data_IF_143867764189
#
_entry.id   IF_143867764189
#
_cell.length_a   1.000
_cell.length_b   1.000
_cell.length_c   1.000
_cell.angle_alpha   90.00
_cell.angle_beta   90.00
_cell.angle_gamma   90.00
#
_symmetry.space_group_name_H-M   'P 1'
#
loop_
_entity.id
_entity.type
_entity.pdbx_description
1 polymer ?
#
# COMPACT_ATOMS: atom_id res chain seq x y z
N UNK A 1 -49.90 -60.59 49.01
CA UNK A 1 -48.68 -60.73 48.11
C UNK A 1 -48.77 -59.73 46.85
N UNK A 2 -48.30 -58.46 47.02
CA UNK A 2 -48.72 -57.65 46.00
C UNK A 2 -46.88 -57.47 45.54
N UNK A 3 -46.52 -58.17 44.53
CA UNK A 3 -45.17 -57.85 43.85
C UNK A 3 -44.90 -56.15 42.70
N UNK A 4 -43.99 -55.18 43.62
CA UNK A 4 -43.88 -54.52 42.91
C UNK A 4 -43.12 -54.71 41.63
N UNK A 5 -43.16 -54.00 40.69
CA UNK A 5 -42.39 -54.13 39.71
C UNK A 5 -41.50 -52.55 39.22
N UNK A 6 -40.47 -52.56 39.36
CA UNK A 6 -39.76 -51.36 39.63
C UNK A 6 -39.05 -51.36 37.92
N UNK A 7 -39.97 -49.91 37.19
CA UNK A 7 -39.48 -49.50 35.93
C UNK A 7 -37.83 -49.16 35.68
N UNK A 8 -37.00 -49.65 34.52
CA UNK A 8 -36.27 -48.93 34.96
C UNK A 8 -36.08 -47.17 33.88
N UNK A 9 -35.83 -46.68 34.56
CA UNK A 9 -35.47 -44.64 34.10
C UNK A 9 -34.53 -44.67 32.64
N UNK A 10 -35.40 -44.54 31.87
CA UNK A 10 -34.53 -44.35 30.19
C UNK A 10 -33.69 -42.87 30.53
N UNK A 11 -32.59 -42.69 30.41
CA UNK A 11 -31.49 -41.55 30.57
C UNK A 11 -31.47 -41.01 29.42
N UNK A 12 -31.96 -39.61 28.83
CA UNK A 12 -31.67 -38.99 28.14
C UNK A 12 -30.48 -38.33 27.56
N UNK A 13 -29.74 -39.17 26.93
CA UNK A 13 -28.51 -38.33 26.08
C UNK A 13 -28.69 -37.10 25.61
N UNK A 14 -28.71 -36.23 26.19
CA UNK A 14 -28.57 -34.64 25.07
C UNK A 14 -27.48 -34.83 24.30
N UNK A 15 -27.84 -35.09 23.21
CA UNK A 15 -26.08 -34.30 22.31
C UNK A 15 -26.18 -32.73 21.77
N UNK A 16 -25.09 -32.38 22.80
CA UNK A 16 -25.17 -31.10 22.27
C UNK A 16 -24.37 -30.85 20.58
N UNK A 17 -25.28 -30.45 19.91
CA UNK A 17 -24.63 -30.16 18.42
C UNK A 17 -23.86 -29.43 18.34
N UNK A 18 -22.88 -29.07 18.53
CA UNK A 18 -21.86 -27.63 18.23
C UNK A 18 -22.05 -27.67 16.91
N UNK A 19 -22.33 -26.25 16.61
CA UNK A 19 -22.72 -25.89 15.22
C UNK A 19 -21.17 -25.24 15.19
N UNK A 20 -20.76 -25.53 14.25
CA UNK A 20 -19.28 -25.17 13.64
C UNK A 20 -19.89 -23.93 12.97
N UNK A 21 -19.76 -22.60 13.05
CA UNK A 21 -19.95 -21.46 12.20
C UNK A 21 -18.90 -21.16 11.07
N UNK A 22 -18.60 -22.01 9.72
CA UNK A 22 -17.30 -21.69 9.00
C UNK A 22 -17.61 -20.21 8.73
N UNK A 23 -16.81 -19.47 9.76
CA UNK A 23 -16.08 -18.18 9.64
C UNK A 23 -15.62 -18.08 7.88
N UNK A 24 -17.26 -17.05 7.51
CA UNK A 24 -16.90 -16.44 6.45
C UNK A 24 -15.72 -15.29 6.37
N UNK A 25 -14.70 -16.06 5.35
CA UNK A 25 -13.43 -14.80 5.26
C UNK A 25 -14.52 -14.19 4.34
N UNK A 26 -14.74 -12.78 4.64
CA UNK A 26 -15.10 -12.10 3.79
C UNK A 26 -14.24 -11.58 2.77
N UNK A 27 -14.06 -12.37 1.90
CA UNK A 27 -13.33 -11.23 0.15
C UNK A 27 -13.83 -10.09 0.47
N UNK A 28 -12.54 -9.21 1.17
CA UNK A 28 -13.17 -7.97 0.51
C UNK A 28 -13.75 -8.16 -0.81
N UNK A 29 -15.06 -7.25 -1.06
CA UNK A 29 -15.36 -7.40 -2.41
C UNK A 29 -14.73 -6.37 -3.14
N UNK A 30 -13.75 -7.03 -3.86
CA UNK A 30 -12.64 -5.66 -4.73
C UNK A 30 -13.96 -4.93 -5.99
N UNK A 31 -13.90 -3.77 -5.79
CA UNK A 31 -14.43 -2.95 -6.79
C UNK A 31 -14.60 -3.55 -8.10
N UNK A 32 -15.08 -3.91 -8.55
CA UNK A 32 -15.09 -4.46 -10.39
C UNK A 32 -13.73 -3.56 -10.91
N UNK A 33 -14.03 -2.31 -11.25
CA UNK A 33 -12.61 -1.56 -11.23
C UNK A 33 -11.40 -1.76 -10.87
N UNK A 34 -11.07 -2.00 -9.39
CA UNK A 34 -10.09 -2.74 -9.37
C UNK A 34 -9.24 -3.79 -9.77
N UNK A 35 -10.30 -4.29 -10.33
CA UNK A 35 -9.62 -5.84 -10.60
C UNK A 35 -8.72 -5.94 -11.60
N UNK A 36 -9.35 -4.68 -12.45
CA UNK A 36 -8.11 -4.03 -14.03
C UNK A 36 -6.39 -3.15 -13.17
N UNK A 37 -6.40 -2.84 -12.02
CA UNK A 37 -5.58 -2.36 -11.36
C UNK A 37 -4.42 -3.52 -10.43
N UNK A 38 -5.32 -4.66 -9.86
CA UNK A 38 -4.75 -5.47 -9.33
C UNK A 38 -3.81 -6.59 -10.62
N UNK A 39 -4.32 -6.59 -11.58
CA UNK A 39 -3.29 -7.18 -12.82
C UNK A 39 -2.11 -6.72 -12.92
N UNK A 40 -1.47 -5.49 -12.04
CA UNK A 40 -0.10 -5.14 -12.82
C UNK A 40 0.35 -4.92 -11.02
N UNK A 41 -0.63 -4.15 -10.53
CA UNK A 41 -0.04 -3.57 -8.65
C UNK A 41 -0.41 -4.87 -8.27
N UNK A 42 -0.75 -6.22 -8.34
CA UNK A 42 -0.80 -6.78 -7.19
C UNK A 42 -2.52 -6.94 -6.79
N UNK A 43 -2.47 -8.44 -5.63
CA UNK A 43 -4.11 -8.46 -4.87
C UNK A 43 -3.94 -7.43 -3.70
N UNK A 44 -4.74 -6.46 -3.56
CA UNK A 44 -4.83 -5.92 -2.69
C UNK A 44 -3.79 -4.54 -2.66
N UNK A 45 -3.25 -4.63 -3.87
CA UNK A 45 -2.42 -3.32 -4.19
C UNK A 45 -0.95 -3.79 -3.56
N UNK A 46 -0.55 -5.15 -3.40
CA UNK A 46 0.97 -5.61 -3.75
C UNK A 46 1.50 -6.29 -4.10
N UNK A 47 2.44 -5.55 -5.16
CA UNK A 47 2.93 -5.84 -6.31
C UNK A 47 3.88 -6.94 -5.77
N UNK A 48 4.00 -7.83 -6.82
CA UNK A 48 5.44 -8.41 -6.91
C UNK A 48 6.60 -8.29 -8.20
N UNK A 49 5.92 -7.51 -8.85
CA UNK A 49 7.32 -6.79 -9.86
C UNK A 49 7.82 -5.30 -8.86
N UNK A 50 9.22 -5.42 -9.22
CA UNK A 50 9.74 -4.63 -8.21
C UNK A 50 9.81 -3.19 -8.85
N UNK A 51 9.05 -2.68 -10.16
CA UNK A 51 9.04 -1.72 -11.12
C UNK A 51 7.79 -1.00 -11.02
N UNK A 52 6.39 -2.13 -10.20
CA UNK A 52 4.76 -1.14 -9.68
C UNK A 52 4.96 -0.70 -8.57
N UNK A 53 4.25 -0.18 -8.37
CA UNK A 53 4.04 0.56 -7.08
C UNK A 53 3.42 -0.16 -5.98
N UNK A 54 3.49 -0.47 -5.01
CA UNK A 54 3.01 -1.24 -4.11
C UNK A 54 1.37 0.42 -3.50
N UNK A 55 0.50 -0.27 -3.72
CA UNK A 55 -0.84 0.63 -3.63
C UNK A 55 -1.52 0.65 -2.52
N UNK A 56 -1.16 -0.71 -1.51
CA UNK A 56 -1.98 -1.28 0.26
C UNK A 56 -1.54 -0.32 0.42
N UNK A 57 -2.48 0.24 1.50
CA UNK A 57 -2.18 1.34 2.47
C UNK A 57 -1.61 2.43 2.12
N UNK A 58 -1.04 3.22 0.83
CA UNK A 58 -0.88 4.31 0.30
C UNK A 58 -2.47 5.60 0.84
N UNK A 59 -2.10 6.48 1.45
CA UNK A 59 -2.83 7.56 2.12
C UNK A 59 -4.23 7.40 0.58
N UNK A 60 -5.53 7.62 0.85
CA UNK A 60 -6.75 7.52 -0.47
C UNK A 60 -6.77 8.60 -0.82
N UNK A 61 -6.26 10.12 -0.62
CA UNK A 61 -6.24 11.19 -0.86
C UNK A 61 -5.28 11.60 -2.17
N UNK A 62 -3.92 10.87 -1.41
CA UNK A 62 -2.89 10.67 -2.65
C UNK A 62 -2.58 9.75 -3.55
N UNK A 63 -3.57 8.56 -3.55
CA UNK A 63 -3.88 7.85 -4.95
C UNK A 63 -5.18 8.45 -5.73
N UNK A 64 -5.98 8.66 -5.07
CA UNK A 64 -6.84 10.01 -5.87
C UNK A 64 -6.48 11.03 -6.75
N UNK A 65 -5.48 11.66 -5.97
CA UNK A 65 -4.41 12.65 -6.64
C UNK A 65 -3.89 12.13 -7.77
N UNK A 66 -3.06 11.12 -7.37
CA UNK A 66 -1.99 10.75 -8.48
C UNK A 66 -3.04 10.05 -9.95
N UNK A 67 -4.36 9.59 -9.55
CA UNK A 67 -5.15 9.27 -10.67
C UNK A 67 -5.82 9.77 -11.35
N UNK A 68 -5.63 11.53 -10.52
CA UNK A 68 -6.28 12.34 -11.03
C UNK A 68 -4.88 13.45 -12.04
N UNK A 69 -3.90 13.08 -11.50
CA UNK A 69 -3.07 13.98 -12.50
C UNK A 69 -2.95 13.10 -13.71
N UNK A 70 -3.00 12.18 -13.79
CA UNK A 70 -3.30 10.54 -14.58
C UNK A 70 -3.88 11.29 -15.97
N UNK A 71 -5.20 11.22 -15.42
CA UNK A 71 -6.50 11.45 -16.54
C UNK A 71 -6.42 12.81 -17.00
N UNK A 72 -5.66 14.01 -16.14
CA UNK A 72 -5.80 15.19 -16.52
C UNK A 72 -4.12 15.55 -17.77
N UNK A 73 -3.01 14.61 -17.36
CA UNK A 73 -1.90 15.19 -18.33
C UNK A 73 -0.84 15.78 -17.64
N UNK A 74 -1.02 15.57 -15.88
CA UNK A 74 0.04 16.61 -15.13
C UNK A 74 0.85 15.48 -14.96
N UNK A 75 0.68 14.32 -14.53
CA UNK A 75 1.66 13.09 -14.93
C UNK A 75 1.36 12.05 -15.86
N UNK A 76 2.71 11.81 -16.34
CA UNK A 76 2.44 11.36 -17.85
C UNK A 76 3.12 9.81 -17.76
N UNK A 77 2.37 8.94 -17.71
CA UNK A 77 3.21 7.54 -17.93
C UNK A 77 2.29 6.61 -18.93
N UNK A 78 3.03 6.02 -19.60
CA UNK A 78 2.49 5.56 -20.96
C UNK A 78 1.60 4.66 -20.74
N UNK A 79 1.46 3.70 -19.45
CA UNK A 79 0.72 2.68 -18.77
C UNK A 79 -0.72 3.23 -18.09
N UNK A 80 -0.36 4.17 -17.43
CA UNK A 80 -1.00 4.66 -16.32
C UNK A 80 -2.20 6.12 -17.04
N UNK A 81 -1.67 6.57 -17.68
CA UNK A 81 -2.86 7.80 -18.06
C UNK A 81 -3.44 6.97 -19.07
N UNK A 82 -3.41 5.92 -20.07
CA UNK A 82 -4.45 5.04 -20.41
C UNK A 82 -5.54 4.88 -19.18
N UNK A 83 -5.19 4.14 -18.15
CA UNK A 83 -5.90 3.25 -17.56
C UNK A 83 -6.60 4.30 -16.74
N UNK A 84 -6.28 5.79 -16.33
CA UNK A 84 -6.95 7.10 -15.78
C UNK A 84 -8.13 7.69 -16.66
N UNK A 85 -7.84 7.64 -18.04
CA UNK A 85 -8.42 8.63 -18.66
C UNK A 85 -9.92 8.28 -18.75
N UNK A 86 -10.45 7.52 -18.23
CA UNK A 86 -11.92 7.99 -18.35
C UNK A 86 -12.52 7.54 -16.69
N UNK A 87 -11.62 7.77 -15.95
CA UNK A 87 -12.68 7.23 -14.65
C UNK A 87 -13.08 8.70 -14.18
N UNK A 88 -14.13 8.69 -13.72
CA UNK A 88 -14.46 9.95 -13.05
C UNK A 88 -14.25 10.24 -11.36
N UNK A 89 -14.40 11.09 -10.69
CA UNK A 89 -13.48 11.49 -9.41
C UNK A 89 -14.56 10.58 -8.63
N UNK A 90 -15.64 9.88 -9.12
CA UNK A 90 -15.90 9.10 -7.45
C UNK A 90 -15.61 7.23 -8.41
N UNK A 91 -15.05 7.33 -9.39
CA UNK A 91 -14.39 5.89 -8.89
C UNK A 91 -13.14 6.05 -8.83
N UNK A 92 -12.29 7.76 -8.79
CA UNK A 92 -11.25 7.82 -8.22
C UNK A 92 -10.93 7.71 -6.34
N UNK A 93 -11.99 8.00 -6.02
CA UNK A 93 -12.25 7.89 -4.88
C UNK A 93 -12.75 6.66 -4.01
N UNK A 94 -13.45 6.27 -4.73
CA UNK A 94 -13.68 4.70 -4.80
C UNK A 94 -12.37 3.57 -4.58
N UNK A 95 -11.77 3.57 -5.45
CA UNK A 95 -10.53 2.70 -5.87
C UNK A 95 -9.45 3.05 -4.68
N UNK A 96 -9.36 4.38 -4.65
CA UNK A 96 -8.21 5.27 -3.27
C UNK A 96 -8.90 4.35 -2.15
N UNK A 97 -10.13 5.00 -2.01
CA UNK A 97 -10.28 4.21 -0.46
C UNK A 97 -10.29 2.77 -0.45
N UNK A 98 -10.48 2.09 -1.72
CA UNK A 98 -10.06 0.28 -1.43
C UNK A 98 -9.05 0.20 -1.11
N UNK A 99 -7.85 0.91 -1.89
CA UNK A 99 -6.12 0.25 -1.84
C UNK A 99 -5.71 0.96 -0.18
N UNK A 100 -6.09 2.09 0.12
CA UNK A 100 -6.07 2.61 1.59
C UNK A 100 -6.39 2.19 2.66
N UNK A 101 -7.23 0.96 2.22
CA UNK A 101 -7.36 -0.20 3.44
C UNK A 101 -7.09 -1.74 3.24
N UNK A 102 -6.30 -1.43 2.02
CA UNK A 102 -5.48 -2.92 2.28
C UNK A 102 -4.04 -2.53 3.05
N UNK A 103 -3.89 -3.93 3.36
CA UNK A 103 -2.83 -4.46 4.43
C UNK A 103 -1.48 -3.97 3.50
N UNK A 104 -0.85 -3.46 3.21
CA UNK A 104 0.73 -2.86 3.00
C UNK A 104 1.59 -4.60 3.24
N UNK A 105 2.09 -5.45 1.99
CA UNK A 105 3.18 -6.40 2.71
C UNK A 105 4.81 -5.72 2.07
N UNK A 106 5.56 -6.09 3.50
CA UNK A 106 6.71 -5.91 3.14
C UNK A 106 7.40 -6.23 1.43
N UNK A 107 8.09 -5.39 0.83
CA UNK A 107 8.56 -5.87 -0.18
C UNK A 107 9.54 -7.03 -0.22
N UNK A 108 9.73 -7.30 -1.16
CA UNK A 108 10.71 -8.59 -0.64
C UNK A 108 12.51 -8.19 -0.94
N UNK A 109 12.48 -6.95 -0.10
CA UNK A 109 13.85 -6.29 -0.25
C UNK A 109 14.72 -6.55 0.96
N UNK A 110 15.62 -6.85 1.01
CA UNK A 110 17.15 -6.31 1.89
C UNK A 110 17.84 -5.28 1.80
N UNK A 111 17.48 -4.19 2.24
CA UNK A 111 18.53 -3.36 2.93
C UNK A 111 19.89 -3.71 3.16
N UNK A 112 20.95 -3.22 2.77
CA UNK A 112 22.64 -3.33 3.77
C UNK A 112 22.47 -2.51 5.13
N UNK A 113 23.12 -2.89 6.23
CA UNK A 113 23.53 -2.69 7.08
C UNK A 113 24.06 -1.14 6.67
N UNK A 114 24.79 -0.93 6.18
CA UNK A 114 25.31 0.25 5.55
C UNK A 114 24.11 0.85 5.20
N UNK A 115 24.02 0.79 4.18
CA UNK A 115 22.51 1.44 3.69
C UNK A 115 21.23 2.16 4.70
N UNK A 116 21.17 0.96 5.26
CA UNK A 116 20.04 1.27 6.53
C UNK A 116 20.63 2.73 7.72
N UNK A 117 21.78 2.73 7.83
CA UNK A 117 22.13 3.95 8.51
C UNK A 117 22.46 4.87 7.73
N UNK A 118 23.12 4.90 6.92
CA UNK A 118 23.19 6.03 5.52
C UNK A 118 21.70 6.62 4.87
N UNK A 119 21.02 6.01 4.91
CA UNK A 119 19.56 6.19 4.20
C UNK A 119 18.88 6.62 5.07
N UNK A 120 18.76 6.73 6.32
CA UNK A 120 18.09 7.11 7.94
C UNK A 120 18.56 8.69 7.65
N UNK A 121 20.22 8.49 7.94
CA UNK A 121 20.85 10.18 7.56
C UNK A 121 20.72 10.64 6.31
N UNK A 122 20.15 10.11 5.44
CA UNK A 122 19.95 11.30 3.83
C UNK A 122 18.48 11.39 4.11
N UNK A 123 17.92 10.95 4.54
CA UNK A 123 16.55 11.39 4.71
C UNK A 123 15.88 12.13 5.83
N UNK A 124 16.92 12.02 7.14
CA UNK A 124 17.09 13.31 8.00
C UNK A 124 17.24 14.43 7.29
N UNK A 125 19.03 14.40 6.80
CA UNK A 125 19.16 15.88 5.83
C UNK A 125 18.74 16.30 4.83
N UNK A 126 18.09 15.55 4.17
CA UNK A 126 16.94 16.25 2.81
C UNK A 126 15.83 16.56 3.69
N UNK A 127 15.22 16.42 4.98
CA UNK A 127 13.99 16.46 5.27
C UNK A 127 12.65 15.83 4.98
N UNK A 128 12.69 14.67 4.16
CA UNK A 128 11.84 13.53 3.90
C UNK A 128 10.78 12.78 5.21
N UNK A 129 11.50 13.22 6.51
CA UNK A 129 10.56 12.85 7.25
C UNK A 129 9.44 14.21 7.64
N UNK A 130 10.00 15.22 7.60
CA UNK A 130 9.34 16.59 8.27
C UNK A 130 7.58 16.57 7.09
N UNK A 131 7.49 15.82 5.85
CA UNK A 131 6.27 15.94 5.32
C UNK A 131 6.19 14.22 5.67
N UNK A 132 6.55 13.35 4.63
CA UNK A 132 6.36 12.06 5.01
C UNK A 132 6.37 10.72 6.50
N UNK A 133 6.21 12.36 7.23
CA UNK A 133 6.11 11.61 8.57
C UNK A 133 7.21 10.46 9.29
N UNK A 134 7.54 11.01 10.56
CA UNK A 134 8.66 9.83 11.39
C UNK A 134 9.03 8.34 10.65
N UNK A 135 8.07 7.28 10.85
CA UNK A 135 7.79 6.39 10.07
C UNK A 135 8.01 6.26 8.44
N UNK A 136 7.86 7.55 8.02
CA UNK A 136 7.85 7.60 6.17
C UNK A 136 6.39 6.87 5.29
N UNK A 137 5.56 6.71 6.58
CA UNK A 137 4.09 6.18 6.52
C UNK A 137 3.32 7.17 5.21
N UNK A 138 3.36 8.15 5.74
CA UNK A 138 2.73 9.27 4.48
C UNK A 138 1.52 9.99 5.18
N UNK A 139 1.09 11.09 4.86
CA UNK A 139 -0.40 11.77 5.65
C UNK A 139 -0.86 12.25 4.42
N UNK A 140 -2.40 11.81 4.21
CA UNK A 140 -3.32 13.06 3.29
C UNK A 140 -2.78 13.05 2.10
N UNK A 141 -2.25 13.86 1.44
CA UNK A 141 -1.67 13.73 -0.04
C UNK A 141 -0.32 13.30 -0.28
N UNK A 142 -0.15 12.90 1.19
CA UNK A 142 1.63 12.55 0.93
C UNK A 142 1.60 11.31 1.33
N UNK A 143 2.58 10.48 0.14
CA UNK A 143 2.60 9.51 0.18
C UNK A 143 3.37 8.44 0.96
N UNK A 144 3.30 7.01 1.57
CA UNK A 144 3.78 6.51 2.04
C UNK A 144 5.25 5.98 1.35
N UNK A 145 6.11 5.89 1.82
CA UNK A 145 7.64 5.69 1.57
C UNK A 145 7.69 4.48 2.01
N UNK A 146 7.83 3.94 3.35
CA UNK A 146 8.02 2.49 4.10
C UNK A 146 7.66 1.69 3.02
N UNK A 147 8.73 0.75 2.61
CA UNK A 147 7.71 -0.69 2.18
C UNK A 147 7.71 -0.59 0.50
N UNK A 148 8.00 0.67 -0.26
CA UNK A 148 7.44 0.99 -1.33
C UNK A 148 9.12 0.17 -2.42
N UNK A 149 8.29 -0.18 -3.41
CA UNK A 149 9.13 -0.76 -4.13
C UNK A 149 10.55 -0.18 -4.76
N UNK A 150 11.96 -0.47 -4.38
CA UNK A 150 13.14 0.73 -4.64
C UNK A 150 13.13 1.10 -5.91
N UNK A 151 12.96 0.27 -7.06
CA UNK A 151 12.79 0.41 -8.37
C UNK A 151 12.20 1.76 -8.73
N UNK A 152 10.79 1.46 -8.50
CA UNK A 152 9.91 2.29 -8.26
C UNK A 152 10.42 3.84 -7.79
N UNK A 153 10.50 4.04 -6.14
CA UNK A 153 11.23 4.67 -5.42
C UNK A 153 12.38 5.52 -6.33
N UNK A 154 13.67 4.70 -7.04
CA UNK A 154 14.57 5.57 -7.49
C UNK A 154 13.70 6.04 -8.88
N UNK A 155 13.68 5.93 -9.59
CA UNK A 155 12.40 5.78 -10.84
C UNK A 155 11.94 7.52 -10.78
N UNK A 156 11.11 7.22 -9.35
CA UNK A 156 10.49 8.34 -8.91
C UNK A 156 11.49 9.86 -8.36
N UNK A 157 12.12 9.36 -8.01
CA UNK A 157 12.86 10.60 -7.11
C UNK A 157 13.89 11.10 -8.65
N UNK A 158 14.65 10.45 -9.70
CA UNK A 158 14.86 10.48 -10.35
C UNK A 158 14.20 11.44 -11.84
N UNK A 159 12.53 11.43 -11.60
CA UNK A 159 11.80 11.89 -12.72
C UNK A 159 11.65 13.32 -11.85
N UNK A 160 11.51 13.54 -10.57
CA UNK A 160 11.70 14.57 -9.78
C UNK A 160 12.55 15.26 -10.04
N UNK A 161 13.67 14.96 -10.00
CA UNK A 161 15.19 15.83 -10.08
C UNK A 161 15.37 16.47 -11.43
N UNK A 162 15.19 15.52 -12.24
CA UNK A 162 15.10 15.76 -13.57
C UNK A 162 13.66 16.97 -14.17
N UNK A 163 12.51 17.06 -13.33
CA UNK A 163 11.48 17.80 -13.57
C UNK A 163 10.70 16.83 -14.64
N UNK A 164 10.45 15.79 -14.59
CA UNK A 164 9.72 15.07 -15.90
C UNK A 164 8.23 15.00 -15.00
N UNK A 165 8.70 14.66 -13.69
CA UNK A 165 7.03 14.49 -12.63
C UNK A 165 7.00 15.89 -11.87
N UNK A 166 5.81 16.16 -11.76
CA UNK A 166 5.67 17.21 -11.10
C UNK A 166 4.62 16.88 -9.59
N UNK A 167 4.72 17.07 -8.90
CA UNK A 167 3.67 17.35 -7.50
C UNK A 167 2.92 18.10 -7.27
N UNK A 168 1.69 18.83 -6.11
CA UNK A 168 1.01 19.35 -6.77
C UNK A 168 1.73 20.92 -6.19
N UNK A 169 2.28 20.92 -5.37
CA UNK A 169 2.89 22.18 -5.30
C UNK A 169 4.66 22.48 -5.25
N UNK A 170 5.17 21.46 -5.86
CA UNK A 170 6.38 21.77 -6.07
C UNK A 170 7.36 21.15 -4.88
N UNK A 171 7.42 21.34 -4.00
CA UNK A 171 7.86 20.58 -2.88
C UNK A 171 8.82 19.37 -2.77
N UNK A 172 7.84 18.43 -3.63
CA UNK A 172 9.03 17.17 -3.84
C UNK A 172 10.08 17.56 -5.08
N UNK A 173 9.50 18.16 -5.45
CA UNK A 173 10.76 18.51 -7.20
C UNK A 173 11.91 19.35 -6.59
N UNK A 174 11.50 20.02 -5.59
CA UNK A 174 12.71 21.32 -4.96
C UNK A 174 13.79 20.16 -3.96
N UNK A 175 12.96 19.16 -3.27
CA UNK A 175 13.51 18.14 -1.95
C UNK A 175 14.01 17.13 -3.10
N UNK A 176 14.17 17.30 -4.23
CA UNK A 176 15.15 15.91 -5.27
C UNK A 176 16.11 16.90 -5.81
N UNK A 177 15.78 17.94 -6.19
CA UNK A 177 17.22 18.60 -6.50
C UNK A 177 18.59 18.74 -5.83
N UNK A 178 18.74 18.43 -4.85
CA UNK A 178 20.15 18.35 -3.82
C UNK A 178 20.69 16.95 -3.98
N UNK A 179 19.97 16.54 -4.17
CA UNK A 179 20.00 14.72 -4.29
C UNK A 179 21.20 14.36 -5.48
N UNK A 180 22.29 13.83 -4.95
CA UNK A 180 23.36 13.04 -5.92
C UNK A 180 22.34 11.46 -6.16
N UNK A 181 22.84 11.18 -7.43
CA UNK A 181 22.56 10.15 -7.91
C UNK A 181 22.54 8.89 -6.87
N UNK A 182 24.29 8.73 -6.22
CA UNK A 182 24.40 7.77 -5.15
C UNK A 182 23.43 8.20 -4.06
N UNK A 183 22.90 9.44 -3.82
CA UNK A 183 22.19 9.43 -2.41
C UNK A 183 20.35 8.84 -2.90
N UNK A 184 19.57 8.84 -4.15
CA UNK A 184 18.41 8.41 -4.47
C UNK A 184 19.01 6.94 -5.06
N UNK A 185 20.28 6.09 -4.98
CA UNK A 185 20.07 4.71 -4.94
C UNK A 185 19.75 4.37 -3.54
N UNK A 186 20.97 4.79 -2.21
CA UNK A 186 20.87 4.49 -1.21
C UNK A 186 19.06 4.77 -0.43
N UNK A 187 18.59 6.26 -0.46
CA UNK A 187 17.27 5.96 -0.30
C UNK A 187 16.36 5.34 -1.00
N UNK A 188 16.46 4.56 -2.19
CA UNK A 188 15.45 4.31 -2.71
C UNK A 188 15.62 2.66 -1.91
N UNK A 189 16.69 1.97 -1.50
CA UNK A 189 17.32 0.60 -1.05
C UNK A 189 16.48 0.92 0.57
N UNK A 190 17.04 2.21 1.21
CA UNK A 190 16.66 2.73 2.58
C UNK A 190 15.01 2.24 2.91
N UNK A 191 14.42 3.16 1.77
CA UNK A 191 13.05 3.43 1.90
C UNK A 191 12.19 1.92 1.61
N UNK A 192 12.61 1.16 0.70
CA UNK A 192 12.28 -0.08 0.53
C UNK A 192 11.83 -0.90 1.36
N UNK A 193 13.28 -1.25 2.80
CA UNK A 193 13.48 -1.98 3.12
C UNK A 193 13.24 -1.83 4.87
N UNK A 194 12.11 -0.07 4.74
CA UNK A 194 11.17 0.02 5.94
C UNK A 194 10.13 -1.22 6.06
N UNK A 195 9.22 -1.00 7.25
CA UNK A 195 8.24 -1.69 7.42
C UNK A 195 7.42 -1.19 7.21
N UNK A 196 6.30 -1.49 6.31
CA UNK A 196 5.09 -0.62 5.57
C UNK A 196 4.02 -0.20 6.27
N UNK A 197 4.03 -0.78 7.80
CA UNK A 197 3.13 -0.79 8.62
C UNK A 197 3.36 0.02 9.66
N UNK A 198 4.81 0.27 10.17
CA UNK A 198 5.16 1.09 10.95
C UNK A 198 5.23 0.89 12.50
N UNK A 199 5.57 -1.00 12.38
CA UNK A 199 5.64 -1.43 13.92
C UNK A 199 7.05 -1.76 13.92
#
# INVERSE_FOLDING_TARGET
MSRSRSDPGAAAILAAALCFSPGANAAEDVPQKAQVCVACHGAGGNPTDPAMPSLAGQPAQFVATQLYFFREGNRKDPQMSPMASNLSNAEMNELAAYFAKQAPVPAPHRTSPENLTEGRRLAEQHHCVQCHGAKLLGLQHIPRLAGQQAAYLKTQLYAFKARTRADLDGTMTSAAQPLSDKNIDVLADYLSGLNPRGD
#
